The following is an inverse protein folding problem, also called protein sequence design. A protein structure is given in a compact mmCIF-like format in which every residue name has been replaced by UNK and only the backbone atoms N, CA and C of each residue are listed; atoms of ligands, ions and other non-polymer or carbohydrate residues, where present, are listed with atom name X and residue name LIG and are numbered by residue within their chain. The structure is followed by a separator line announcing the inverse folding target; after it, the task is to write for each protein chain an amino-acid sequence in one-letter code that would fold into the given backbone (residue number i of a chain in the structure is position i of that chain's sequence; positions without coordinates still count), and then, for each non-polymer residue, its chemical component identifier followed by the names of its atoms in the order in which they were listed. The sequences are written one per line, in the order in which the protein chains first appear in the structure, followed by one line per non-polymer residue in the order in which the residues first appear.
data_IF_627750059690
#
_entry.id   IF_627750059690
#
_cell.length_a   1.000
_cell.length_b   1.000
_cell.length_c   1.000
_cell.angle_alpha   90.00
_cell.angle_beta   90.00
_cell.angle_gamma   90.00
#
_symmetry.space_group_name_H-M   'P 1'
#
loop_
_entity.id
_entity.type
_entity.pdbx_description
1 polymer ?
#
# COMPACT_ATOMS: atom_id res chain seq x y z
N UNK A 1 0.61 -3.98 20.19
CA UNK A 1 0.12 -4.63 18.81
C UNK A 1 0.82 -4.23 17.24
N UNK A 2 0.85 -4.73 16.30
CA UNK A 2 2.10 -4.32 15.23
C UNK A 2 1.35 -3.87 13.86
N UNK A 3 1.85 -3.01 13.32
CA UNK A 3 1.14 -2.54 12.32
C UNK A 3 2.10 -2.31 11.01
N UNK A 4 1.86 -2.70 9.78
CA UNK A 4 2.06 -2.05 8.42
C UNK A 4 0.95 -0.90 7.81
N UNK A 5 1.32 -0.02 7.02
CA UNK A 5 0.86 0.90 6.12
C UNK A 5 1.13 0.55 4.83
N UNK A 6 0.76 0.26 4.18
CA UNK A 6 1.11 0.26 2.63
C UNK A 6 0.01 1.55 2.39
N UNK A 7 1.08 2.13 1.30
CA UNK A 7 0.17 3.37 0.47
C UNK A 7 0.55 3.27 -0.77
N UNK A 8 -0.28 3.06 -1.47
CA UNK A 8 -0.43 2.60 -3.17
C UNK A 8 -0.58 3.84 -3.79
N UNK A 9 0.35 4.51 -4.88
CA UNK A 9 -0.52 5.86 -5.44
C UNK A 9 -0.09 5.68 -7.02
N UNK A 10 -1.50 5.85 -7.78
CA UNK A 10 -1.80 5.69 -8.94
C UNK A 10 -0.86 4.97 -9.84
N UNK A 11 -1.54 3.78 -10.68
CA UNK A 11 -1.11 3.35 -11.98
C UNK A 11 -0.42 4.54 -13.15
N UNK A 12 0.56 5.06 -13.31
CA UNK A 12 0.61 5.98 -13.90
C UNK A 12 0.61 4.70 -15.62
N UNK A 13 -0.13 5.05 -16.60
CA UNK A 13 -0.32 4.03 -17.81
C UNK A 13 -0.06 5.30 -18.69
N UNK A 14 2.03 5.38 -18.96
CA UNK A 14 1.96 6.48 -19.61
C UNK A 14 1.05 6.50 -21.23
N UNK A 15 0.49 7.42 -21.61
CA UNK A 15 -0.30 7.38 -22.92
C UNK A 15 0.29 8.88 -23.18
N UNK A 16 1.24 8.47 -24.48
CA UNK A 16 1.32 9.77 -24.85
C UNK A 16 -0.15 10.86 -25.66
N UNK A 17 -0.58 11.28 -25.05
CA UNK A 17 -1.34 12.52 -25.56
C UNK A 17 -3.23 11.71 -24.89
N UNK A 18 -3.28 12.32 -23.92
CA UNK A 18 -4.63 13.05 -23.96
C UNK A 18 -4.90 14.18 -22.77
N UNK A 19 -5.32 15.09 -22.88
CA UNK A 19 -5.55 16.41 -22.16
C UNK A 19 -6.26 16.10 -20.72
N UNK A 20 -5.77 16.68 -19.81
CA UNK A 20 -6.40 17.02 -18.27
C UNK A 20 -7.79 17.09 -18.61
N UNK A 21 -9.05 16.37 -18.01
CA UNK A 21 -9.59 16.98 -17.12
C UNK A 21 -9.95 16.44 -15.38
N UNK A 22 -9.22 16.83 -14.35
CA UNK A 22 -9.58 16.52 -12.96
C UNK A 22 -10.85 16.71 -12.88
N UNK A 23 -11.43 16.20 -12.08
CA UNK A 23 -12.73 15.97 -10.87
C UNK A 23 -12.50 17.13 -10.13
N UNK A 24 -13.12 18.43 -10.19
CA UNK A 24 -12.79 19.05 -9.68
C UNK A 24 -14.14 19.05 -7.95
N UNK A 25 -13.65 19.38 -7.05
CA UNK A 25 -14.13 19.25 -5.85
C UNK A 25 -13.79 20.26 -4.95
N UNK A 26 -14.60 20.99 -3.90
CA UNK A 26 -15.11 22.62 -4.23
C UNK A 26 -13.63 23.22 -3.52
N UNK A 27 -13.14 24.09 -3.65
CA UNK A 27 -11.76 25.25 -3.20
C UNK A 27 -12.44 25.93 -2.32
N UNK A 28 -11.87 25.12 -0.93
CA UNK A 28 -11.45 26.26 -0.12
C UNK A 28 -9.99 26.02 -0.02
N UNK A 29 -9.44 27.39 0.41
CA UNK A 29 -7.67 27.60 0.62
C UNK A 29 -7.27 26.73 1.15
N UNK A 30 -6.22 25.55 0.75
CA UNK A 30 -5.40 24.76 2.24
C UNK A 30 -4.70 25.32 2.44
N UNK A 31 -5.15 25.43 4.02
CA UNK A 31 -3.99 26.13 4.85
C UNK A 31 -2.42 25.37 4.84
N UNK A 32 -1.12 26.11 4.63
CA UNK A 32 0.41 24.69 4.55
C UNK A 32 0.29 23.67 5.68
N UNK A 33 -0.58 22.68 5.20
CA UNK A 33 -0.62 21.25 6.05
C UNK A 33 -0.06 20.59 5.31
N UNK A 34 1.18 20.65 5.60
CA UNK A 34 2.26 19.34 4.39
C UNK A 34 1.48 17.99 5.43
N UNK A 35 0.51 17.48 5.65
CA UNK A 35 0.01 16.36 6.81
C UNK A 35 -0.93 15.70 6.00
N UNK A 36 -0.62 14.11 6.16
CA UNK A 36 -1.37 13.37 5.51
C UNK A 36 -2.80 13.44 5.75
N UNK A 37 -3.89 13.35 4.98
CA UNK A 37 -5.53 13.02 5.29
C UNK A 37 -5.93 12.33 4.82
N UNK A 38 -6.72 11.11 5.37
CA UNK A 38 -7.31 10.57 5.05
C UNK A 38 -8.75 10.27 4.97
N UNK A 39 -9.58 9.38 4.32
CA UNK A 39 -10.52 9.52 3.92
C UNK A 39 -10.86 7.77 3.75
N UNK A 40 -12.16 7.57 5.00
CA UNK A 40 -12.86 6.83 5.08
C UNK A 40 -14.55 6.66 4.34
N UNK A 41 -14.96 5.47 4.08
CA UNK A 41 -16.64 5.20 3.42
C UNK A 41 -16.28 5.19 1.87
N UNK A 42 -14.96 5.08 1.22
CA UNK A 42 -15.35 4.72 -0.50
C UNK A 42 -14.90 3.38 -0.77
N UNK A 43 -15.54 2.40 -1.23
CA UNK A 43 -15.69 1.01 -1.37
C UNK A 43 -14.24 0.66 -2.49
N UNK A 44 -13.87 -0.43 -2.05
CA UNK A 44 -12.71 -1.49 -2.81
C UNK A 44 -12.44 -0.66 -4.37
N UNK A 45 -14.23 -1.20 -4.60
CA UNK A 45 -14.46 -0.57 -6.18
C UNK A 45 -14.37 1.27 -6.68
N UNK A 46 -15.05 2.50 -5.94
CA UNK A 46 -14.97 2.86 -5.98
C UNK A 46 -12.92 3.33 -5.68
N UNK A 47 -12.32 2.81 -4.92
CA UNK A 47 -10.96 3.20 -4.50
C UNK A 47 -10.03 2.58 -5.72
N UNK A 48 -10.52 1.56 -6.39
CA UNK A 48 -9.81 1.17 -7.57
C UNK A 48 -10.19 1.37 -8.88
N UNK A 49 -11.49 2.09 -9.29
CA UNK A 49 -11.76 2.87 -10.33
C UNK A 49 -11.13 4.48 -9.83
N UNK A 50 -11.28 5.02 -9.51
CA UNK A 50 -11.40 6.17 -9.56
C UNK A 50 -10.67 7.14 -8.77
N UNK A 51 -9.16 6.14 -8.46
CA UNK A 51 -7.98 6.55 -7.52
C UNK A 51 -6.94 5.32 -8.29
N UNK A 52 -7.16 4.42 -8.25
CA UNK A 52 -5.80 3.33 -8.86
C UNK A 52 -5.89 3.57 -10.53
N UNK A 53 -7.14 3.40 -11.30
CA UNK A 53 -6.70 3.34 -12.53
C UNK A 53 -7.86 4.45 -13.29
N UNK A 54 -8.01 5.71 -12.32
CA UNK A 54 -8.84 6.92 -13.33
C UNK A 54 -9.01 6.99 -14.79
N UNK A 55 -9.71 6.59 -15.35
CA UNK A 55 -10.17 6.27 -16.97
C UNK A 55 -10.23 5.68 -17.66
N UNK A 56 -10.13 4.47 -16.94
CA UNK A 56 -10.16 2.71 -17.53
C UNK A 56 -11.34 2.22 -17.08
N UNK A 57 -12.57 2.67 -17.55
CA UNK A 57 -13.96 1.81 -17.24
C UNK A 57 -14.16 0.69 -16.98
N UNK A 58 -13.47 0.10 -18.23
CA UNK A 58 -14.18 -0.97 -18.51
C UNK A 58 -13.35 -2.67 -18.53
N UNK A 59 -12.27 -2.27 -18.06
CA UNK A 59 -10.98 -3.30 -18.25
C UNK A 59 -10.74 -3.94 -16.83
N UNK A 60 -11.26 -3.41 -15.91
CA UNK A 60 -11.17 -4.06 -14.42
C UNK A 60 -12.76 -4.76 -13.79
N UNK A 61 -12.49 -6.14 -13.12
CA UNK A 61 -13.31 -6.89 -13.08
C UNK A 61 -12.84 -7.47 -11.27
N UNK A 62 -14.22 -7.56 -10.81
CA UNK A 62 -13.65 -8.78 -9.71
C UNK A 62 -13.02 -8.02 -8.26
N UNK A 63 -13.51 -7.06 -8.25
CA UNK A 63 -12.53 -6.13 -7.10
C UNK A 63 -12.89 -6.23 -5.75
N UNK A 64 -12.29 -6.72 -4.96
CA UNK A 64 -12.45 -7.38 -3.35
C UNK A 64 -11.59 -6.66 -2.14
N UNK A 65 -11.92 -6.44 -1.56
CA UNK A 65 -11.15 -6.03 -0.27
C UNK A 65 -11.23 -7.07 0.55
N UNK A 66 -9.54 -7.24 1.61
CA UNK A 66 -9.61 -7.96 2.16
C UNK A 66 -9.20 -7.59 3.60
N UNK A 67 -9.68 -8.16 4.45
CA UNK A 67 -9.57 -7.54 5.90
C UNK A 67 -10.33 -6.90 6.27
N UNK A 68 -10.07 -5.87 7.58
CA UNK A 68 -11.35 -4.46 8.21
C UNK A 68 -11.52 -3.62 7.08
N UNK A 69 -12.52 -3.16 6.79
CA UNK A 69 -12.52 -1.98 5.69
C UNK A 69 -11.99 -0.74 6.20
N UNK A 70 -12.05 -0.33 7.67
CA UNK A 70 -11.53 0.73 8.30
C UNK A 70 -9.89 0.73 7.87
N UNK A 71 -9.46 -0.58 7.49
CA UNK A 71 -8.17 -0.42 7.32
C UNK A 71 -7.81 0.04 5.33
N UNK A 72 -8.91 0.60 4.72
CA UNK A 72 -8.78 0.58 3.57
C UNK A 72 -8.96 1.73 3.51
N UNK A 73 -8.65 2.79 2.56
CA UNK A 73 -9.09 3.56 2.36
C UNK A 73 -8.13 4.72 1.24
N UNK A 74 -8.72 6.35 0.99
CA UNK A 74 -7.87 7.18 0.10
C UNK A 74 -6.78 8.23 1.15
N UNK A 75 -5.81 8.38 0.78
CA UNK A 75 -4.95 9.39 1.01
C UNK A 75 -4.61 10.28 0.00
N UNK A 76 -4.34 11.51 0.78
CA UNK A 76 -3.72 12.64 -0.17
C UNK A 76 -3.05 13.83 1.14
N UNK A 77 -2.36 15.02 0.28
CA UNK A 77 -1.54 15.81 0.82
C UNK A 77 -0.13 14.94 1.20
N UNK A 78 0.55 13.14 1.04
CA UNK A 78 1.46 12.85 1.30
C UNK A 78 2.66 13.46 0.35
N UNK A 79 2.79 14.20 -0.26
CA UNK A 79 4.27 14.53 -1.56
C UNK A 79 4.94 14.87 -0.44
N UNK A 80 4.92 15.45 0.81
CA UNK A 80 5.89 16.03 1.77
C UNK A 80 6.57 14.97 2.24
N UNK A 81 5.60 13.98 3.26
CA UNK A 81 5.96 12.88 3.71
C UNK A 81 6.53 11.53 3.50
N UNK A 82 5.59 11.44 2.27
CA UNK A 82 5.80 9.66 1.73
C UNK A 82 6.45 9.65 0.16
N UNK A 83 6.39 11.14 -0.63
CA UNK A 83 7.11 10.87 -2.07
C UNK A 83 5.34 10.91 -2.98
N UNK A 84 4.17 10.86 -1.94
CA UNK A 84 2.73 10.21 -2.97
C UNK A 84 1.95 11.31 -2.81
N UNK A 85 1.69 12.22 -3.91
CA UNK A 85 0.72 12.93 -3.57
C UNK A 85 -0.68 12.81 -2.74
N UNK A 86 -1.09 11.31 -3.71
CA UNK A 86 -2.67 10.70 -3.07
C UNK A 86 -2.40 9.55 -4.07
N UNK A 87 -3.73 8.42 -3.27
CA UNK A 87 -3.76 7.38 -3.73
C UNK A 87 -4.57 6.48 -3.14
N UNK A 88 -4.34 5.17 -2.71
CA UNK A 88 -4.83 4.41 -1.68
C UNK A 88 -4.27 3.86 -0.61
N UNK A 89 -4.76 3.84 0.28
CA UNK A 89 -4.12 3.86 2.05
C UNK A 89 -4.48 1.99 2.70
N UNK A 90 -3.71 1.34 2.57
CA UNK A 90 -3.62 -0.17 3.21
C UNK A 90 -3.56 -0.25 4.31
N UNK A 91 -4.01 -0.57 5.77
CA UNK A 91 -3.18 -0.44 6.79
C UNK A 91 -3.83 -1.46 7.61
N UNK A 92 -3.20 -2.57 8.40
CA UNK A 92 -3.46 -3.33 9.47
C UNK A 92 -4.09 -3.06 10.73
N UNK A 93 -3.93 -1.78 11.05
CA UNK A 93 -5.04 -0.50 12.05
C UNK A 93 -6.00 -0.04 11.15
N UNK A 94 -6.74 1.08 11.39
CA UNK A 94 -7.25 2.22 11.14
C UNK A 94 -6.41 3.09 10.54
N UNK A 95 -7.08 3.56 9.11
CA UNK A 95 -6.41 4.14 8.66
C UNK A 95 -5.87 5.85 9.13
N UNK A 96 -6.81 6.28 9.95
CA UNK A 96 -7.11 7.34 10.51
C UNK A 96 -5.80 7.68 11.52
N UNK A 97 -5.43 6.54 11.71
CA UNK A 97 -3.97 6.43 12.61
C UNK A 97 -2.64 7.20 11.72
N UNK A 98 -3.00 6.74 10.28
CA UNK A 98 -1.89 7.37 9.68
C UNK A 98 -1.87 8.91 9.56
N UNK A 99 -3.08 9.50 9.57
CA UNK A 99 -3.29 10.98 9.56
C UNK A 99 -2.47 11.85 10.72
N UNK A 100 -1.92 12.71 9.88
CA UNK A 100 -0.73 13.21 10.56
C UNK A 100 -1.27 14.85 11.40
N UNK A 101 -0.64 15.58 12.22
CA UNK A 101 0.93 15.52 12.71
C UNK A 101 0.75 14.02 13.43
N UNK A 102 1.76 13.21 13.44
CA UNK A 102 2.39 11.70 13.80
C UNK A 102 2.93 12.01 15.58
N UNK A 103 2.23 12.75 16.55
CA UNK A 103 2.82 13.74 17.67
C UNK A 103 2.59 12.52 18.66
N UNK A 104 2.19 11.68 18.40
CA UNK A 104 2.12 10.55 19.54
C UNK A 104 2.68 9.02 19.25
N UNK A 105 3.55 8.48 19.02
CA UNK A 105 4.15 7.15 19.15
C UNK A 105 2.81 6.49 19.61
N UNK A 106 2.97 5.35 18.73
CA UNK A 106 1.97 3.89 19.05
C UNK A 106 0.67 4.24 19.10
N UNK A 107 0.58 4.82 17.95
CA UNK A 107 -1.57 4.72 17.61
C UNK A 107 -1.22 3.56 16.83
N UNK A 108 -1.06 2.60 17.57
CA UNK A 108 -2.25 1.60 17.36
C UNK A 108 -3.28 1.12 17.56
N UNK A 109 -3.63 0.38 16.30
CA UNK A 109 -5.15 0.09 16.23
C UNK A 109 -5.16 -1.54 15.92
N UNK A 110 -5.67 -2.83 16.66
CA UNK A 110 -6.16 -3.58 16.23
C UNK A 110 -7.39 -4.41 15.73
N UNK A 111 -7.92 -4.90 14.81
CA UNK A 111 -8.85 -5.25 13.73
C UNK A 111 -8.90 -6.88 14.44
N UNK A 112 -8.27 -7.43 15.34
CA UNK A 112 -7.95 -8.77 15.36
C UNK A 112 -8.45 -9.91 14.56
N UNK A 113 -8.34 -9.38 13.23
CA UNK A 113 -8.35 -10.62 12.29
C UNK A 113 -7.26 -11.56 11.93
N UNK A 114 -7.54 -12.01 12.54
CA UNK A 114 -6.57 -13.66 12.65
C UNK A 114 -6.85 -14.54 11.56
N UNK A 115 -7.64 -14.31 9.95
CA UNK A 115 -7.60 -14.60 8.96
C UNK A 115 -6.12 -15.32 8.59
N UNK A 116 -5.64 -16.35 8.01
CA UNK A 116 -4.32 -16.61 7.45
C UNK A 116 -4.63 -15.94 5.69
N UNK A 117 -3.11 -15.67 5.34
CA UNK A 117 -3.42 -15.54 3.92
C UNK A 117 -2.17 -16.53 3.61
N UNK A 118 -2.44 -17.57 2.56
CA UNK A 118 -1.47 -18.23 2.06
C UNK A 118 -0.20 -18.00 1.41
N UNK A 119 -0.51 -16.74 0.86
CA UNK A 119 1.02 -16.23 0.03
C UNK A 119 1.47 -15.37 1.23
N UNK A 120 0.50 -14.40 1.91
CA UNK A 120 1.52 -13.51 2.77
C UNK A 120 2.06 -14.66 4.07
N UNK A 121 1.68 -15.64 4.04
CA UNK A 121 2.36 -16.55 5.16
C UNK A 121 3.34 -17.16 4.72
N UNK A 122 3.90 -17.21 3.02
CA UNK A 122 4.93 -17.49 2.34
C UNK A 122 6.28 -16.44 3.11
N UNK A 123 5.65 -15.01 3.15
CA UNK A 123 6.35 -13.62 3.14
C UNK A 123 6.90 -13.58 4.73
N UNK A 124 5.71 -13.81 5.47
CA UNK A 124 6.07 -13.79 7.19
C UNK A 124 6.65 -14.73 7.92
N UNK A 125 7.79 -14.31 8.63
CA UNK A 125 8.54 -15.59 9.59
C UNK A 125 7.88 -16.01 11.26
N UNK A 126 6.33 -15.82 10.78
CA UNK A 126 6.10 -16.19 11.98
C UNK A 126 4.32 -15.94 11.77
N UNK A 127 3.07 -16.71 12.60
CA UNK A 127 1.86 -16.78 12.10
C UNK A 127 1.51 -14.71 11.75
N UNK A 128 0.91 -15.02 10.67
CA UNK A 128 -0.25 -13.62 10.10
C UNK A 128 -1.05 -13.17 11.72
N UNK A 129 -1.12 -12.18 11.98
CA UNK A 129 -2.20 -11.02 13.06
C UNK A 129 -3.32 -10.70 12.80
N UNK A 130 -3.00 -9.88 11.31
CA UNK A 130 -3.75 -9.06 10.66
C UNK A 130 -3.41 -8.89 9.36
N UNK A 131 -4.57 -8.89 8.29
CA UNK A 131 -4.67 -8.54 7.05
C UNK A 131 -5.30 -7.59 6.67
N UNK A 132 -4.71 -6.67 5.55
CA UNK A 132 -5.29 -6.14 4.35
C UNK A 132 -4.91 -6.17 3.54
N UNK A 133 -5.97 -6.14 1.90
CA UNK A 133 -5.31 -6.36 0.73
C UNK A 133 -6.43 -5.40 0.10
N UNK A 134 -6.51 -5.40 -1.23
CA UNK A 134 -6.76 -5.66 -2.55
C UNK A 134 -6.36 -6.05 -3.63
N UNK A 135 -7.62 -7.36 -4.17
CA UNK A 135 -7.44 -7.68 -5.48
C UNK A 135 -8.59 -7.33 -6.38
N UNK A 136 -7.77 -7.41 -7.19
CA UNK A 136 -8.78 -7.27 -9.03
C UNK A 136 -8.04 -7.80 -9.49
N UNK A 137 -9.07 -8.32 -11.01
CA UNK A 137 -8.68 -8.91 -12.16
C UNK A 137 -9.00 -7.21 -12.80
N UNK A 138 -7.55 -7.38 -14.39
CA UNK A 138 -7.65 -6.22 -15.09
C UNK A 138 -6.78 -6.92 -16.41
N UNK A 139 -7.32 -6.08 -17.32
CA UNK A 139 -7.01 -6.30 -18.63
C UNK A 139 -5.70 -5.20 -19.00
N UNK A 140 -4.53 -5.21 -19.23
CA UNK A 140 -3.52 -4.07 -19.43
C UNK A 140 -3.54 -3.44 -20.69
N UNK A 141 -3.67 -2.28 -20.82
CA UNK A 141 -3.82 -1.51 -21.76
C UNK A 141 -2.41 -1.13 -22.57
N UNK A 142 -1.40 -1.32 -22.27
CA UNK A 142 -0.02 -1.17 -22.34
C UNK A 142 0.44 -2.51 -22.51
N UNK A 143 1.76 -2.63 -23.15
CA UNK A 143 2.75 -3.28 -22.91
C UNK A 143 3.43 -3.65 -21.30
N UNK A 144 3.32 -2.31 -20.72
CA UNK A 144 3.76 -2.29 -19.31
C UNK A 144 3.29 -1.71 -18.46
N UNK A 145 3.35 -2.27 -17.08
CA UNK A 145 2.12 -1.62 -16.35
C UNK A 145 3.20 -1.17 -14.88
N UNK A 146 3.24 -0.05 -14.32
CA UNK A 146 3.66 0.49 -13.28
C UNK A 146 3.27 1.34 -12.12
N UNK A 147 3.32 0.47 -10.83
CA UNK A 147 3.04 0.76 -9.85
C UNK A 147 3.91 1.56 -9.08
N UNK A 148 3.58 2.29 -8.12
CA UNK A 148 4.33 3.23 -7.11
C UNK A 148 3.83 2.91 -5.77
N UNK A 149 4.48 2.39 -4.92
CA UNK A 149 4.13 1.90 -3.33
C UNK A 149 5.23 2.08 -2.41
N UNK A 150 4.41 2.83 -1.22
CA UNK A 150 6.09 2.98 0.29
C UNK A 150 5.21 2.11 0.74
N UNK A 151 5.66 1.15 1.76
CA UNK A 151 5.91 0.33 2.89
C UNK A 151 6.37 0.95 3.89
N UNK A 152 5.49 1.48 4.73
CA UNK A 152 5.82 2.62 6.10
C UNK A 152 5.07 1.08 7.12
N UNK A 153 5.94 1.48 8.51
CA UNK A 153 5.36 0.38 9.76
C UNK A 153 6.31 1.11 10.79
N UNK A 154 5.08 1.63 11.92
CA UNK A 154 5.87 1.97 13.36
C UNK A 154 6.32 0.77 13.71
N UNK A 155 7.11 -0.32 13.23
CA UNK A 155 7.99 -1.49 14.12
C UNK A 155 9.61 -1.31 13.83
N UNK A 156 9.94 0.35 13.07
CA UNK A 156 11.35 -0.17 12.84
C UNK A 156 12.19 0.81 13.94
N UNK A 157 11.84 0.58 15.16
CA UNK A 157 12.44 1.36 15.98
C UNK A 157 12.33 0.79 17.02
N UNK A 158 11.60 -0.83 16.68
CA UNK A 158 11.20 -1.69 18.26
C UNK A 158 11.67 -2.80 17.85
N UNK A 159 11.28 -3.65 16.36
CA UNK A 159 11.35 -4.95 16.50
C UNK A 159 12.18 -5.26 15.00
N UNK A 160 13.01 -4.64 14.29
CA UNK A 160 14.00 -5.07 13.43
C UNK A 160 14.70 -6.10 13.58
N UNK A 161 14.97 -7.14 13.62
CA UNK A 161 15.79 -8.35 13.59
C UNK A 161 15.01 -9.23 14.57
N UNK A 162 13.69 -8.64 14.73
CA UNK A 162 12.73 -9.86 15.62
C UNK A 162 12.31 -10.76 14.98
N UNK A 163 11.25 -11.34 15.97
CA UNK A 163 10.64 -12.37 15.33
C UNK A 163 8.83 -11.68 14.86
N UNK A 164 8.94 -10.21 15.40
CA UNK A 164 7.57 -9.46 14.49
C UNK A 164 8.34 -9.14 13.63
N UNK A 165 7.42 -9.08 12.30
CA UNK A 165 8.20 -9.09 10.77
C UNK A 165 6.50 -8.54 9.91
N UNK A 166 6.51 -6.84 10.05
CA UNK A 166 5.51 -6.50 8.77
C UNK A 166 6.44 -6.64 7.12
N UNK A 167 5.13 -7.85 7.04
CA UNK A 167 5.35 -8.17 5.19
C UNK A 167 4.51 -7.58 3.83
N UNK A 168 5.20 -7.11 2.97
CA UNK A 168 4.51 -6.67 1.50
C UNK A 168 4.37 -7.79 0.57
N UNK A 169 2.84 -7.77 0.21
CA UNK A 169 2.90 -8.84 -1.14
C UNK A 169 2.48 -8.14 -2.29
N UNK A 170 2.89 -8.02 -3.12
CA UNK A 170 2.57 -7.59 -5.14
C UNK A 170 2.20 -8.56 -5.58
N UNK A 171 1.13 -9.43 -5.63
CA UNK A 171 1.12 -10.82 -6.27
C UNK A 171 0.32 -10.30 -7.96
N UNK A 172 1.07 -10.98 -8.44
CA UNK A 172 0.39 -11.17 -9.73
C UNK A 172 0.47 -11.95 -10.78
N UNK A 173 -0.80 -12.45 -10.82
CA UNK A 173 -0.98 -14.00 -11.72
C UNK A 173 -1.47 -13.70 -13.36
N UNK A 174 -1.54 -14.79 -14.39
CA UNK A 174 -1.98 -13.92 -15.55
C UNK A 174 -1.51 -15.04 -16.80
N UNK A 175 -1.99 -15.87 -17.53
CA UNK A 175 -1.20 -16.36 -18.79
C UNK A 175 0.62 -15.60 -18.59
N UNK A 176 1.23 -16.80 -18.99
CA UNK A 176 2.70 -16.53 -19.07
C UNK A 176 3.16 -16.65 -17.62
N UNK A 177 2.50 -16.29 -16.65
CA UNK A 177 2.90 -15.85 -14.94
C UNK A 177 3.47 -17.07 -14.73
N UNK A 178 4.65 -17.59 -14.35
CA UNK A 178 4.88 -18.96 -13.64
C UNK A 178 5.46 -18.47 -12.23
N UNK A 179 4.66 -18.39 -10.82
CA UNK A 179 5.38 -18.28 -9.70
C UNK A 179 4.95 -19.42 -8.50
N UNK A 180 5.42 -19.10 -6.99
CA UNK A 180 5.20 -20.22 -6.35
C UNK A 180 4.10 -19.53 -5.55
N UNK A 181 3.27 -18.60 -6.19
CA UNK A 181 2.06 -18.02 -5.24
C UNK A 181 0.95 -18.68 -5.47
N UNK A 182 -0.30 -18.67 -4.78
CA UNK A 182 -1.76 -19.12 -5.02
C UNK A 182 -2.10 -18.62 -6.62
N UNK A 183 -2.64 -19.91 -7.53
CA UNK A 183 -2.91 -19.43 -8.59
C UNK A 183 -1.76 -18.93 -9.36
N UNK A 184 -0.53 -19.47 -9.54
CA UNK A 184 0.84 -19.26 -9.58
C UNK A 184 0.98 -18.45 -9.92
N UNK A 185 0.72 -17.48 -9.37
CA UNK A 185 1.09 -16.02 -8.77
C UNK A 185 2.61 -15.99 -8.52
N UNK A 186 2.92 -14.53 -8.90
CA UNK A 186 4.44 -14.18 -8.89
C UNK A 186 4.99 -12.81 -7.69
N UNK A 187 4.92 -13.29 -6.61
CA UNK A 187 5.55 -11.50 -5.95
C UNK A 187 6.26 -10.93 -7.07
N UNK A 188 6.10 -9.57 -7.25
CA UNK A 188 6.78 -8.75 -7.55
C UNK A 188 7.01 -7.37 -7.12
N UNK A 189 6.63 -7.51 -5.87
CA UNK A 189 7.13 -6.75 -4.25
C UNK A 189 8.93 -7.22 -3.59
N UNK A 190 10.03 -7.11 -4.77
CA UNK A 190 11.21 -7.65 -4.21
C UNK A 190 11.89 -6.08 -4.04
N UNK A 191 13.31 -6.55 -2.99
CA UNK A 191 13.81 -5.51 -2.82
C UNK A 191 14.80 -5.79 -4.60
N UNK A 192 15.25 -4.27 -5.26
CA UNK A 192 15.63 -4.24 -6.29
C UNK A 192 17.37 -4.94 -6.35
N UNK A 193 17.44 -5.81 -7.27
CA UNK A 193 19.06 -6.56 -6.89
C UNK A 193 19.50 -7.94 -5.87
N UNK A 194 17.43 -8.19 -5.73
CA UNK A 194 17.58 -8.97 -4.54
C UNK A 194 16.62 -10.23 -5.05
N UNK A 195 16.47 -11.14 -4.39
CA UNK A 195 15.34 -12.23 -4.39
C UNK A 195 14.38 -11.82 -2.89
N UNK A 196 14.97 -11.00 -2.01
CA UNK A 196 14.55 -10.63 -0.91
C UNK A 196 13.04 -10.03 -0.68
N UNK A 197 12.22 -10.10 -0.37
CA UNK A 197 10.80 -9.70 -0.16
C UNK A 197 10.62 -8.21 0.75
N UNK A 198 10.04 -7.45 0.58
CA UNK A 198 9.43 -6.48 1.33
C UNK A 198 8.95 -6.70 2.74
N UNK A 199 9.92 -6.16 3.66
CA UNK A 199 9.30 -6.06 4.69
C UNK A 199 10.13 -5.46 5.65
N UNK A 200 10.23 -5.16 7.15
CA UNK A 200 10.59 -4.48 8.42
C UNK A 200 12.46 -5.27 8.36
N UNK A 201 12.29 -6.39 8.18
CA UNK A 201 13.69 -6.98 8.20
C UNK A 201 14.64 -7.05 7.50
N UNK A 202 14.24 -6.92 6.07
CA UNK A 202 14.90 -6.66 4.90
C UNK A 202 14.95 -5.43 4.61
N UNK A 203 13.83 -4.16 4.77
CA UNK A 203 14.46 -2.60 4.58
C UNK A 203 15.00 -1.87 5.45
N UNK A 204 15.10 -1.33 6.43
CA UNK A 204 15.49 -0.61 7.59
C UNK A 204 16.79 -0.01 7.49
N UNK A 205 17.14 0.43 8.87
CA UNK A 205 18.11 1.34 9.30
C UNK A 205 19.65 0.76 9.60
N UNK A 206 19.72 -0.63 9.18
CA UNK A 206 20.52 -1.37 9.03
C UNK A 206 20.88 -2.04 7.59
N UNK A 207 19.62 -2.47 6.83
CA UNK A 207 20.20 -3.69 5.66
C UNK A 207 18.85 -2.97 4.64
N UNK A 208 19.77 -2.88 3.53
CA UNK A 208 18.65 -2.53 2.50
C UNK A 208 18.73 -0.48 2.52
N UNK A 209 19.32 -0.43 3.52
CA UNK A 209 18.94 1.44 3.86
C UNK A 209 19.05 2.36 2.91
N UNK A 210 19.40 2.53 2.43
CA UNK A 210 18.91 3.23 0.50
C UNK A 210 17.90 2.98 0.46
N UNK A 211 16.91 2.22 0.42
CA UNK A 211 15.62 2.65 0.71
C UNK A 211 14.41 2.35 1.81
N UNK A 212 15.02 2.65 3.24
CA UNK A 212 14.88 3.47 4.19
C UNK A 212 14.68 4.78 4.75
N UNK A 213 13.23 5.09 4.37
CA UNK A 213 13.30 6.78 4.74
C UNK A 213 12.90 6.99 6.35
N UNK A 214 13.81 7.61 7.07
CA UNK A 214 13.30 7.75 8.69
C UNK A 214 12.43 8.97 8.40
N UNK A 215 11.43 9.10 9.33
CA UNK A 215 10.35 9.51 9.32
C UNK A 215 10.51 10.65 10.90
N UNK A 216 11.60 10.67 11.48
CA UNK A 216 11.80 10.93 13.05
C UNK A 216 12.41 12.33 12.57
N UNK A 217 12.01 13.82 13.05
CA UNK A 217 12.59 15.15 12.77
C UNK A 217 14.26 15.09 13.68
N UNK A 218 15.14 15.46 12.36
CA UNK A 218 16.48 15.74 12.83
C UNK A 218 16.42 16.69 13.74
#
# INVERSE_FOLDING_TARGET
MLYCILVLSGLVLTFRGYTNSTPTLPAGDPPDDKTIRTELGLSPEELVRNVFVAGTCYNITEIVGLGNPEGIGYFENGSYSIGLDRGIILSTGPITHAASPNSTGERSGDFDDKKSDPDLSKLATGPIRDRVGLEFDFIPLDSFVTFRYVFASEEYCEFVGSKYNDVFGFFVRGPGIEGGFTGNAKNVALIPGSQDFVSINNVNHKRNKQYYINNTRE
#
